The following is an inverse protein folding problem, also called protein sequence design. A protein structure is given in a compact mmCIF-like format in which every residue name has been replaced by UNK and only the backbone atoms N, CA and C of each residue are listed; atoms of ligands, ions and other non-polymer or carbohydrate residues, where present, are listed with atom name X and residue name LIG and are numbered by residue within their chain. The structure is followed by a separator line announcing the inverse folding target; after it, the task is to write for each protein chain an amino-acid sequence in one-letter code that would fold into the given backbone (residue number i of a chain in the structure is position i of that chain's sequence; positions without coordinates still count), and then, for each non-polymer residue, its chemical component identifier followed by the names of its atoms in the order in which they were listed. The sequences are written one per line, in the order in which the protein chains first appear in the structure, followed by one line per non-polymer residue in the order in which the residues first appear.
data_IF_937169326979
#
_entry.id   IF_937169326979
#
_cell.length_a   1.000
_cell.length_b   1.000
_cell.length_c   1.000
_cell.angle_alpha   90.00
_cell.angle_beta   90.00
_cell.angle_gamma   90.00
#
_symmetry.space_group_name_H-M   'P 1'
#
loop_
_entity.id
_entity.type
_entity.pdbx_description
1 polymer ?
#
# COMPACT_ATOMS: atom_id res chain seq x y z
N UNK A 1 -2.46 -10.85 -18.48
CA UNK A 1 -2.37 -10.60 -19.76
C UNK A 1 -1.23 -10.23 -20.47
N UNK A 2 -0.32 -10.50 -21.41
CA UNK A 2 0.72 -9.92 -22.22
C UNK A 2 0.06 -9.93 -23.28
N UNK A 3 0.37 -8.75 -24.26
CA UNK A 3 0.27 -9.34 -26.06
C UNK A 3 0.83 -7.60 -26.25
N UNK A 4 1.09 -7.53 -27.84
CA UNK A 4 1.65 -6.66 -28.67
C UNK A 4 0.73 -5.96 -29.32
N UNK A 5 0.92 -4.64 -29.24
CA UNK A 5 -0.06 -3.81 -30.20
C UNK A 5 0.79 -2.94 -31.15
N UNK A 6 1.07 -3.00 -32.29
CA UNK A 6 2.05 -2.65 -33.06
C UNK A 6 3.91 -3.04 -32.35
N UNK A 7 3.93 -1.65 -32.15
CA UNK A 7 5.54 -1.87 -31.56
C UNK A 7 5.61 -1.45 -29.83
N UNK A 8 4.26 -1.38 -29.02
CA UNK A 8 4.16 -1.54 -27.74
C UNK A 8 4.10 -2.86 -27.35
N UNK A 9 4.29 -2.89 -26.02
CA UNK A 9 4.05 -3.95 -25.16
C UNK A 9 3.09 -3.76 -24.15
N UNK A 10 2.19 -3.98 -24.67
CA UNK A 10 1.04 -4.34 -23.12
C UNK A 10 1.12 -5.18 -21.87
N UNK A 11 0.67 -5.14 -20.89
CA UNK A 11 0.46 -5.89 -20.03
C UNK A 11 -0.40 -5.41 -18.85
N UNK A 12 -0.66 -6.50 -17.86
CA UNK A 12 -1.83 -6.52 -16.98
C UNK A 12 -1.82 -7.76 -16.27
N UNK A 13 -1.25 -7.63 -14.82
CA UNK A 13 -1.65 -8.62 -13.54
C UNK A 13 -1.85 -7.73 -12.27
N UNK A 14 -2.61 -9.16 -11.52
CA UNK A 14 -3.21 -8.57 -10.55
C UNK A 14 -2.89 -9.54 -9.48
N UNK A 15 -2.41 -9.01 -8.39
CA UNK A 15 -1.67 -9.46 -7.47
C UNK A 15 -2.60 -9.22 -5.92
N UNK A 16 -2.78 -11.05 -5.28
CA UNK A 16 -3.51 -10.92 -3.94
C UNK A 16 -2.37 -10.45 -2.87
N UNK A 17 -2.34 -9.16 -1.83
CA UNK A 17 -1.66 -8.83 -0.89
C UNK A 17 -2.00 -9.84 0.27
N UNK A 18 -0.94 -9.22 1.09
CA UNK A 18 -1.10 -10.39 2.53
C UNK A 18 -1.91 -9.44 3.26
N UNK A 19 -2.28 -8.32 3.12
CA UNK A 19 -2.82 -7.17 4.49
C UNK A 19 -4.70 -7.42 3.54
N UNK A 20 -4.72 -8.09 2.37
CA UNK A 20 -6.06 -8.41 1.90
C UNK A 20 -6.83 -6.93 0.61
N UNK A 21 -5.33 -6.64 0.65
CA UNK A 21 -5.55 -6.01 -0.55
C UNK A 21 -5.58 -6.53 -1.89
N UNK A 22 -5.92 -5.84 -2.99
CA UNK A 22 -5.35 -6.57 -4.62
C UNK A 22 -4.41 -5.42 -4.41
N UNK A 23 -3.31 -5.93 -5.55
CA UNK A 23 -2.20 -4.56 -6.54
C UNK A 23 -2.51 -5.24 -7.73
N UNK A 24 -2.88 -4.08 -9.01
CA UNK A 24 -3.26 -4.16 -10.15
C UNK A 24 -2.41 -3.63 -10.86
N UNK A 25 -1.04 -3.94 -11.65
CA UNK A 25 -0.11 -2.99 -12.32
C UNK A 25 -0.53 -3.16 -13.85
N UNK A 26 -0.50 -2.36 -14.42
CA UNK A 26 -1.26 -1.82 -16.13
C UNK A 26 0.63 -1.66 -16.52
N UNK A 27 0.98 -2.15 -17.25
CA UNK A 27 2.48 -1.93 -17.61
C UNK A 27 1.94 -1.78 -19.65
N UNK A 28 2.64 -0.84 -19.84
CA UNK A 28 3.33 -0.09 -21.43
C UNK A 28 4.28 -0.06 -21.57
N UNK A 29 4.54 0.17 -22.60
CA UNK A 29 5.93 0.21 -23.53
C UNK A 29 5.76 0.65 -24.88
N UNK A 30 6.87 1.70 -24.96
CA UNK A 30 6.73 2.19 -26.12
C UNK A 30 8.09 2.34 -26.99
N UNK A 31 8.43 2.58 -27.98
CA UNK A 31 10.05 3.02 -28.93
C UNK A 31 10.17 5.06 -28.32
N UNK A 32 9.15 5.38 -27.89
CA UNK A 32 9.23 6.91 -27.78
C UNK A 32 8.80 7.71 -26.39
N UNK A 33 7.66 6.93 -26.36
CA UNK A 33 7.47 7.24 -24.38
C UNK A 33 7.82 5.95 -23.42
N UNK A 34 8.77 4.98 -23.57
CA UNK A 34 9.48 4.37 -22.69
C UNK A 34 8.59 3.18 -21.88
N UNK A 35 8.72 3.10 -20.58
CA UNK A 35 8.24 2.50 -19.68
C UNK A 35 7.36 2.86 -19.07
N UNK A 36 5.97 2.93 -18.64
CA UNK A 36 5.21 3.16 -18.07
C UNK A 36 4.35 1.90 -17.12
N UNK A 37 4.18 1.75 -16.04
CA UNK A 37 3.43 1.42 -14.86
C UNK A 37 2.37 1.97 -14.52
N UNK A 38 1.35 1.86 -14.45
CA UNK A 38 0.07 2.44 -13.50
C UNK A 38 -0.33 1.31 -12.83
N UNK A 39 -0.28 1.31 -11.10
CA UNK A 39 -0.39 0.73 -10.31
C UNK A 39 -1.52 0.94 -9.40
N UNK A 40 -2.54 0.28 -9.56
CA UNK A 40 -3.78 0.54 -8.85
C UNK A 40 -3.98 -0.71 -7.42
N UNK A 41 -4.33 -0.01 -5.97
CA UNK A 41 -4.47 -0.88 -5.28
C UNK A 41 -5.60 -0.38 -4.36
N UNK A 42 -6.61 -2.08 -4.55
CA UNK A 42 -7.52 -1.99 -3.64
C UNK A 42 -8.07 -2.67 -2.84
N UNK A 43 -8.93 -2.04 -2.19
CA UNK A 43 -9.64 -2.80 -1.10
C UNK A 43 -8.72 -2.13 0.13
N UNK A 44 -9.62 -2.77 1.46
CA UNK A 44 -8.92 -2.16 2.67
C UNK A 44 -7.84 -3.01 3.20
N UNK A 45 -6.80 -2.23 3.64
CA UNK A 45 -5.58 -3.00 4.26
C UNK A 45 -5.74 -3.07 5.63
N UNK A 46 -5.75 -4.16 6.02
CA UNK A 46 -5.69 -4.79 7.63
C UNK A 46 -4.14 -4.89 7.93
N UNK A 47 -3.94 -3.96 8.43
CA UNK A 47 -2.96 -3.87 9.62
C UNK A 47 -3.37 -3.90 10.68
N UNK A 48 -2.37 -5.30 11.44
CA UNK A 48 -2.49 -5.90 13.16
C UNK A 48 -2.53 -4.47 14.02
N UNK A 49 -3.72 -3.97 14.95
CA UNK A 49 -3.57 -3.09 15.74
C UNK A 49 -2.69 -3.33 16.63
N UNK A 50 -1.45 -2.41 17.04
CA UNK A 50 -0.61 -2.62 18.10
C UNK A 50 -1.63 -2.07 19.37
N UNK A 51 -2.14 -2.92 20.32
CA UNK A 51 -2.38 -2.63 21.46
C UNK A 51 -1.03 -2.72 22.43
N UNK A 52 -0.36 -1.46 22.84
CA UNK A 52 0.56 -1.71 23.68
C UNK A 52 0.32 -2.50 25.32
N UNK A 53 0.79 -3.80 25.02
CA UNK A 53 0.78 -4.86 26.14
C UNK A 53 2.14 -4.18 27.33
N UNK A 54 2.14 -3.05 28.40
CA UNK A 54 2.65 -2.90 28.95
C UNK A 54 2.63 -4.04 30.76
N UNK A 55 3.37 -5.19 30.89
CA UNK A 55 3.19 -5.84 31.92
C UNK A 55 4.26 -5.52 33.17
N UNK A 56 4.10 -4.81 34.28
CA UNK A 56 4.77 -5.46 35.87
C UNK A 56 5.65 -3.89 36.03
N UNK A 57 5.40 -3.80 36.97
CA UNK A 57 6.51 -2.83 38.08
C UNK A 57 5.70 -1.87 39.50
N UNK A 58 5.61 -2.48 40.91
CA UNK A 58 6.06 -2.49 41.97
C UNK A 58 5.59 -0.09 42.50
N UNK A 59 5.04 -0.03 43.02
CA UNK A 59 4.77 1.32 43.79
C UNK A 59 3.48 1.96 43.86
N UNK A 60 3.45 1.49 45.76
CA UNK A 60 2.06 2.61 45.86
C UNK A 60 2.10 4.17 45.98
N UNK A 61 1.23 4.87 45.63
CA UNK A 61 0.67 6.37 46.11
C UNK A 61 0.23 6.89 44.91
N UNK A 62 -1.20 7.05 45.59
CA UNK A 62 -2.32 8.19 45.02
C UNK A 62 -1.90 9.29 43.95
N UNK A 63 -3.08 9.16 42.42
CA UNK A 63 -2.98 10.67 42.60
C UNK A 63 -3.51 10.47 41.04
N UNK A 64 -4.58 11.05 40.38
CA UNK A 64 -5.36 11.82 39.12
C UNK A 64 -5.13 11.06 37.88
N UNK A 65 -6.87 11.13 38.00
CA UNK A 65 -7.37 11.32 36.70
C UNK A 65 -6.87 10.74 35.59
N UNK A 66 -7.80 9.76 35.12
CA UNK A 66 -7.67 8.88 33.92
C UNK A 66 -8.33 9.88 32.76
N UNK A 67 -7.25 10.02 31.82
CA UNK A 67 -7.95 10.21 30.70
C UNK A 67 -7.56 8.90 29.79
N UNK A 68 -9.25 7.90 29.88
CA UNK A 68 -9.10 6.71 29.37
C UNK A 68 -9.35 7.41 27.82
N UNK A 69 -8.75 7.19 26.90
CA UNK A 69 -8.89 7.80 25.72
C UNK A 69 -8.65 7.69 24.30
N UNK A 70 -7.55 6.23 24.10
CA UNK A 70 -7.47 5.69 23.49
C UNK A 70 -7.22 4.04 23.01
N UNK A 71 -8.61 3.80 22.67
CA UNK A 71 -9.04 3.11 22.11
C UNK A 71 -8.78 2.39 20.69
N UNK A 72 -7.93 2.49 19.88
CA UNK A 72 -7.19 2.20 18.61
C UNK A 72 -8.35 1.43 17.85
N UNK A 73 -9.17 1.88 17.19
CA UNK A 73 -9.43 1.64 16.07
C UNK A 73 -8.55 1.39 15.49
N UNK A 74 -8.45 -0.26 14.93
CA UNK A 74 -7.60 -1.01 14.05
C UNK A 74 -7.21 -0.13 12.86
N UNK A 75 -6.27 0.49 12.23
CA UNK A 75 -6.33 1.35 11.48
C UNK A 75 -6.36 1.07 9.90
N UNK A 76 -7.92 0.58 9.61
CA UNK A 76 -7.99 0.70 7.79
C UNK A 76 -7.38 1.79 7.04
N UNK A 77 -6.37 1.58 6.13
CA UNK A 77 -5.72 2.61 5.25
C UNK A 77 -6.04 2.58 4.03
N UNK A 78 -6.44 3.87 3.29
CA UNK A 78 -6.93 3.68 2.22
C UNK A 78 -6.23 3.76 1.24
N UNK A 79 -6.74 3.31 0.17
CA UNK A 79 -5.37 2.51 -0.87
C UNK A 79 -5.90 3.49 -2.17
N UNK A 80 -4.71 3.97 -2.84
CA UNK A 80 -4.50 5.07 -3.98
C UNK A 80 -4.00 4.45 -5.25
N UNK A 81 -3.90 5.38 -6.80
CA UNK A 81 -3.11 5.01 -7.57
C UNK A 81 -2.02 5.56 -7.60
N UNK A 82 -0.57 5.43 -7.83
CA UNK A 82 0.68 5.30 -8.26
C UNK A 82 1.00 5.04 -9.74
N UNK A 83 1.92 5.87 -10.40
CA UNK A 83 2.52 6.17 -11.69
C UNK A 83 4.23 5.68 -11.92
N UNK A 84 4.95 4.77 -12.19
CA UNK A 84 6.06 4.83 -12.37
C UNK A 84 6.02 5.29 -13.64
N UNK A 85 7.10 5.84 -14.02
CA UNK A 85 7.69 5.48 -15.65
C UNK A 85 9.28 5.63 -15.59
N UNK A 86 10.29 4.86 -16.71
CA UNK A 86 11.34 5.30 -16.63
C UNK A 86 11.82 5.96 -18.35
N UNK A 87 12.04 7.04 -18.48
CA UNK A 87 12.30 7.95 -19.31
C UNK A 87 13.23 7.89 -20.16
N UNK A 88 14.03 7.17 -20.60
CA UNK A 88 15.36 6.55 -20.80
C UNK A 88 15.93 7.88 -21.67
N UNK A 89 16.96 8.11 -20.82
CA UNK A 89 18.11 9.51 -21.25
C UNK A 89 18.08 9.41 -22.82
N UNK A 90 17.41 10.60 -23.38
CA UNK A 90 17.64 10.80 -25.11
C UNK A 90 19.81 10.86 -25.29
N UNK A 91 19.41 10.62 -26.67
CA UNK A 91 20.37 10.39 -27.34
C UNK A 91 20.67 11.55 -28.49
#
# INVERSE_FOLDING_TARGET
MIYIDGHHVVGAYTLKEADGTFRIVKCKSGPHTGFEAVVERLGHAQHPAHYGHGHGGHGEDSGHGGNGGHGGSGGSSYVGKTHWGNQGHGH
#
